data_IF_251615093645
#
_entry.id   IF_251615093645
#
_cell.length_a   1.000
_cell.length_b   1.000
_cell.length_c   1.000
_cell.angle_alpha   90.00
_cell.angle_beta   90.00
_cell.angle_gamma   90.00
#
_symmetry.space_group_name_H-M   'P 1'
#
loop_
_entity.id
_entity.type
_entity.pdbx_description
1 polymer ?
#
# COMPACT_ATOMS: atom_id res chain seq x y z
N UNK A 1 -39.74 -5.69 25.20
CA UNK A 1 -39.59 -5.96 24.04
C UNK A 1 -38.43 -5.12 23.24
N UNK A 2 -37.01 -5.76 22.90
CA UNK A 2 -35.58 -5.69 23.50
C UNK A 2 -35.27 -4.09 22.54
N UNK A 3 -34.76 -3.36 24.00
CA UNK A 3 -33.63 -2.50 22.90
C UNK A 3 -31.96 -3.51 23.07
N UNK A 4 -31.95 -3.53 21.08
CA UNK A 4 -30.59 -4.23 20.80
C UNK A 4 -30.26 -3.49 19.35
N UNK A 5 -28.86 -2.83 18.61
CA UNK A 5 -28.28 -3.46 19.26
C UNK A 5 -27.28 -2.24 18.78
N UNK A 6 -26.39 -2.15 19.18
CA UNK A 6 -25.07 -0.85 19.26
C UNK A 6 -24.04 -0.93 18.13
N UNK A 7 -24.21 0.82 17.84
CA UNK A 7 -22.69 1.90 17.50
C UNK A 7 -22.53 1.05 16.05
N UNK A 8 -21.98 2.15 14.96
CA UNK A 8 -21.75 1.93 14.23
C UNK A 8 -20.82 3.38 14.96
N UNK A 9 -19.48 3.53 14.87
CA UNK A 9 -18.51 4.42 14.75
C UNK A 9 -17.50 3.79 15.29
N UNK A 10 -16.63 2.54 14.79
CA UNK A 10 -15.18 2.17 15.53
C UNK A 10 -14.21 2.83 14.24
N UNK A 11 -14.63 3.95 13.43
CA UNK A 11 -14.00 4.09 12.38
C UNK A 11 -12.91 5.16 12.30
N UNK A 12 -13.27 6.24 13.24
CA UNK A 12 -12.13 7.67 13.03
C UNK A 12 -10.52 7.32 14.40
N UNK A 13 -10.63 5.93 15.13
CA UNK A 13 -9.79 6.70 16.08
C UNK A 13 -8.35 6.22 15.70
N UNK A 14 -8.10 5.72 14.47
CA UNK A 14 -7.27 4.63 13.98
C UNK A 14 -6.28 6.40 13.24
N UNK A 15 -6.76 7.43 13.09
CA UNK A 15 -6.36 8.54 12.18
C UNK A 15 -5.33 9.56 12.95
N UNK A 16 -5.52 9.36 14.91
CA UNK A 16 -5.39 9.88 15.42
C UNK A 16 -3.58 10.02 15.79
N UNK A 17 -3.24 8.63 15.09
CA UNK A 17 -1.68 8.28 16.03
C UNK A 17 -0.51 8.92 15.21
N UNK A 18 -0.85 9.03 14.20
CA UNK A 18 0.79 9.81 13.27
C UNK A 18 0.51 10.98 12.61
N UNK A 19 1.36 11.98 13.68
CA UNK A 19 1.34 13.40 12.94
C UNK A 19 2.55 13.08 11.46
N UNK A 20 1.89 14.55 10.86
CA UNK A 20 2.75 13.90 9.24
C UNK A 20 4.51 13.96 9.88
N UNK A 21 5.05 12.97 9.29
CA UNK A 21 6.59 12.86 9.17
C UNK A 21 7.26 13.74 8.13
N UNK A 22 7.97 14.73 8.95
CA UNK A 22 8.78 15.61 7.66
C UNK A 22 9.53 14.40 6.56
N UNK A 23 8.65 14.56 5.51
CA UNK A 23 8.65 13.97 4.20
C UNK A 23 10.43 14.50 3.22
N UNK A 24 11.49 13.88 3.27
CA UNK A 24 12.08 13.78 2.70
C UNK A 24 12.27 14.49 1.53
N UNK A 25 12.54 15.31 0.89
CA UNK A 25 12.23 16.43 -0.57
C UNK A 25 12.76 15.36 -1.60
N UNK A 26 11.82 15.14 -2.31
CA UNK A 26 11.70 13.71 -3.49
C UNK A 26 13.09 14.06 -4.46
N UNK A 27 13.62 13.49 -5.07
CA UNK A 27 14.54 13.71 -5.87
C UNK A 27 14.21 14.46 -6.84
N UNK A 28 14.91 14.80 -8.24
CA UNK A 28 14.65 15.89 -9.34
C UNK A 28 14.02 14.44 -10.47
N UNK A 29 14.16 12.95 -9.93
CA UNK A 29 13.65 11.92 -10.93
C UNK A 29 12.21 11.15 -10.20
N UNK A 30 11.72 12.23 -9.09
CA UNK A 30 10.75 11.43 -8.15
C UNK A 30 9.37 10.78 -9.25
N UNK A 31 8.78 9.85 -8.91
CA UNK A 31 7.98 9.06 -9.58
C UNK A 31 7.00 9.74 -10.30
N UNK A 32 6.67 9.95 -11.89
CA UNK A 32 6.24 10.32 -11.99
C UNK A 32 5.03 9.99 -12.04
N UNK A 33 3.79 10.46 -11.11
CA UNK A 33 2.65 10.20 -10.65
C UNK A 33 2.31 10.19 -11.93
N UNK A 34 1.09 8.86 -12.22
CA UNK A 34 0.34 9.32 -13.52
C UNK A 34 -1.18 10.82 -13.76
N UNK A 35 -0.95 11.35 -14.97
CA UNK A 35 -1.57 12.90 -14.66
C UNK A 35 -3.16 12.80 -13.84
N UNK A 36 -3.76 11.25 -14.01
CA UNK A 36 -4.87 10.49 -13.33
C UNK A 36 -4.70 9.73 -12.50
N UNK A 37 -5.59 9.85 -11.44
CA UNK A 37 -5.42 8.56 -10.66
C UNK A 37 -5.93 7.15 -11.68
N UNK A 38 -5.11 5.97 -11.39
CA UNK A 38 -4.87 5.15 -11.71
C UNK A 38 -6.74 4.35 -11.71
N UNK A 39 -7.64 4.38 -12.91
CA UNK A 39 -8.98 3.29 -13.23
C UNK A 39 -8.98 2.39 -12.39
N UNK A 40 -10.20 1.59 -12.19
CA UNK A 40 -10.22 0.14 -11.59
C UNK A 40 -9.29 -0.98 -11.76
N UNK A 41 -9.98 -0.99 -13.68
CA UNK A 41 -9.25 -1.95 -14.50
C UNK A 41 -7.46 -1.90 -14.34
N UNK A 42 -6.63 -0.52 -14.10
CA UNK A 42 -4.82 -0.77 -13.88
C UNK A 42 -4.73 -1.42 -12.49
N UNK A 43 -5.45 -1.60 -11.65
CA UNK A 43 -4.95 -2.17 -10.29
C UNK A 43 -4.97 -3.51 -10.84
N UNK A 44 -5.65 -3.84 -11.78
CA UNK A 44 -5.61 -5.45 -12.24
C UNK A 44 -4.25 -5.84 -12.97
N UNK A 45 -3.09 -5.39 -13.08
CA UNK A 45 -1.92 -5.51 -13.63
C UNK A 45 -1.29 -3.98 -13.24
N UNK A 46 -0.76 -3.93 -12.12
CA UNK A 46 -0.15 -2.17 -11.89
C UNK A 46 1.32 -3.11 -10.72
N UNK A 47 2.47 -2.19 -10.94
CA UNK A 47 3.36 -2.58 -10.27
C UNK A 47 3.56 -1.23 -9.39
N UNK A 48 3.61 -0.95 -8.41
CA UNK A 48 3.64 -0.05 -7.18
C UNK A 48 5.02 0.28 -6.52
N UNK A 49 5.59 1.86 -6.67
CA UNK A 49 6.63 1.88 -5.95
C UNK A 49 6.59 2.50 -5.04
N UNK A 50 6.45 1.80 -3.92
CA UNK A 50 6.51 2.31 -2.53
C UNK A 50 7.84 2.92 -1.93
N UNK A 51 8.07 4.10 -1.39
CA UNK A 51 8.95 4.71 -0.72
C UNK A 51 8.54 3.96 0.89
N UNK A 52 9.04 3.18 1.71
CA UNK A 52 8.65 2.54 2.84
C UNK A 52 9.35 3.15 4.18
N UNK A 53 8.56 3.68 4.91
CA UNK A 53 8.87 4.70 5.77
C UNK A 53 9.31 3.55 6.85
N UNK A 54 10.34 4.17 7.66
CA UNK A 54 10.79 3.77 8.73
C UNK A 54 9.78 3.18 10.33
N UNK A 55 9.62 2.28 11.11
CA UNK A 55 8.82 1.76 12.17
C UNK A 55 7.35 0.70 10.99
N UNK A 56 7.51 0.77 9.69
CA UNK A 56 6.68 -0.02 9.18
C UNK A 56 7.65 -1.58 8.77
N UNK A 57 7.22 -2.61 8.89
CA UNK A 57 7.26 -3.93 8.54
C UNK A 57 6.84 -3.91 6.74
N UNK A 58 7.34 -4.23 5.81
CA UNK A 58 7.32 -4.60 4.74
C UNK A 58 5.51 -5.18 4.62
N UNK A 59 5.09 -6.16 5.14
CA UNK A 59 3.50 -7.01 5.53
C UNK A 59 3.09 -5.79 5.70
N UNK A 60 3.37 -4.72 6.59
CA UNK A 60 2.12 -3.89 6.86
C UNK A 60 1.70 -3.05 5.25
N UNK A 61 3.16 -2.40 4.52
CA UNK A 61 2.89 -2.07 3.74
C UNK A 61 1.68 -2.42 2.46
N UNK A 62 2.21 -3.66 2.93
CA UNK A 62 1.63 -4.99 1.79
C UNK A 62 -0.07 -5.30 2.20
N UNK A 63 -0.36 -5.10 3.48
CA UNK A 63 -1.41 -4.94 4.26
C UNK A 63 -2.65 -3.96 3.44
N UNK A 64 -1.65 -2.78 3.93
CA UNK A 64 -2.23 -1.23 3.26
C UNK A 64 -2.98 -1.14 1.97
N UNK A 65 -2.00 -1.60 1.11
CA UNK A 65 -1.71 -1.68 -0.39
C UNK A 65 -2.96 -2.93 -0.60
N UNK A 66 -3.33 -3.76 0.00
CA UNK A 66 -4.19 -4.97 -0.22
C UNK A 66 -5.54 -4.79 0.13
N UNK A 67 -5.53 -4.00 0.84
CA UNK A 67 -7.37 -3.05 1.60
C UNK A 67 -7.94 -2.13 0.34
N UNK A 68 -6.79 -1.31 -0.31
CA UNK A 68 -6.73 -0.72 -1.19
C UNK A 68 -7.40 -1.21 -2.93
N UNK A 69 -6.85 -2.31 -3.12
CA UNK A 69 -6.66 -3.39 -3.91
C UNK A 69 -8.14 -4.12 -3.99
N UNK A 70 -8.63 -4.40 -2.45
CA UNK A 70 -9.68 -4.97 -2.48
C UNK A 70 -10.67 -3.88 -3.03
N UNK A 71 -11.06 -2.97 -2.56
CA UNK A 71 -12.24 -2.16 -2.93
C UNK A 71 -12.17 -1.53 -4.32
N UNK A 72 -11.21 -2.32 -5.28
CA UNK A 72 -11.85 -1.95 -6.49
C UNK A 72 -11.56 -3.50 -7.36
N UNK A 73 -11.67 -4.62 -6.53
CA UNK A 73 -11.72 -5.59 -6.93
C UNK A 73 -10.48 -6.94 -7.10
N UNK A 74 -9.29 -6.09 -6.72
CA UNK A 74 -8.20 -7.00 -6.65
C UNK A 74 -7.66 -7.72 -5.87
N UNK A 75 -7.86 -8.99 -5.90
CA UNK A 75 -7.63 -10.09 -4.51
C UNK A 75 -6.43 -10.34 -4.09
N UNK A 76 -5.60 -10.48 -5.56
CA UNK A 76 -3.52 -10.43 -5.32
C UNK A 76 -2.79 -9.44 -4.96
N UNK A 77 -2.48 -9.47 -4.25
CA UNK A 77 -0.90 -8.72 -4.08
C UNK A 77 0.18 -9.10 -3.61
N UNK A 78 1.12 -8.75 -4.68
CA UNK A 78 2.60 -9.67 -4.14
C UNK A 78 3.85 -8.43 -3.81
N UNK A 79 5.11 -8.70 -3.10
CA UNK A 79 6.13 -7.72 -3.12
C UNK A 79 7.17 -8.42 -3.47
N UNK A 80 8.19 -7.47 -4.26
CA UNK A 80 9.87 -8.04 -4.60
C UNK A 80 10.68 -7.76 -3.43
N UNK A 81 10.77 -8.84 -2.29
CA UNK A 81 11.76 -8.36 -1.31
C UNK A 81 11.07 -8.24 -0.45
N UNK A 82 11.97 -8.50 0.73
CA UNK A 82 11.46 -7.92 2.42
C UNK A 82 12.56 -6.74 2.71
N UNK A 83 11.93 -5.93 3.33
CA UNK A 83 12.97 -4.99 4.16
C UNK A 83 12.53 -4.62 5.36
N UNK A 84 13.29 -4.92 6.31
CA UNK A 84 13.01 -4.48 7.76
C UNK A 84 12.61 -3.62 8.20
N UNK A 85 11.89 -3.95 9.44
CA UNK A 85 10.61 -2.85 10.06
C UNK A 85 11.88 -1.54 10.17
N UNK A 86 12.86 -1.36 10.68
CA UNK A 86 14.11 -0.78 10.64
C UNK A 86 14.25 0.25 9.29
N UNK A 87 14.65 -0.96 8.51
CA UNK A 87 14.77 -0.66 6.87
C UNK A 87 13.95 0.69 6.52
N UNK A 88 14.36 1.37 5.38
CA UNK A 88 13.92 2.63 4.61
C UNK A 88 14.02 2.35 3.20
N UNK A 89 13.59 3.12 2.43
CA UNK A 89 13.67 3.01 0.96
C UNK A 89 12.75 2.12 0.15
N UNK A 90 13.24 1.79 -0.75
CA UNK A 90 12.10 1.38 -2.12
C UNK A 90 11.25 -0.46 -1.75
N UNK A 91 10.71 -0.63 -1.55
CA UNK A 91 9.29 -1.68 -1.56
C UNK A 91 8.96 -1.73 -2.84
N UNK A 92 8.91 -2.45 -3.57
CA UNK A 92 8.14 -3.21 -5.01
C UNK A 92 6.92 -3.73 -4.94
N UNK A 93 5.74 -3.78 -5.38
CA UNK A 93 4.70 -4.38 -5.04
C UNK A 93 4.07 -4.40 -5.93
N UNK A 94 3.25 -5.49 -6.28
CA UNK A 94 2.55 -5.77 -7.68
C UNK A 94 1.29 -6.35 -7.27
N UNK A 95 0.19 -6.07 -7.79
CA UNK A 95 -1.14 -6.48 -8.63
C UNK A 95 -1.68 -7.09 -9.18
N UNK A 96 -2.50 -7.85 -8.54
CA UNK A 96 -3.50 -8.97 -9.74
C UNK A 96 -2.65 -9.39 -10.90
N UNK A 97 -2.53 -9.43 -11.85
CA UNK A 97 -1.23 -10.31 -13.14
C UNK A 97 -0.36 -10.42 -13.22
N UNK A 98 0.14 -8.78 -12.29
CA UNK A 98 1.72 -8.04 -12.20
C UNK A 98 2.62 -9.12 -11.42
N UNK A 99 1.59 -9.70 -10.14
CA UNK A 99 2.19 -10.84 -9.15
C UNK A 99 3.21 -11.92 -9.92
N UNK A 100 3.07 -11.80 -11.39
CA UNK A 100 3.51 -12.98 -12.21
C UNK A 100 5.03 -12.85 -12.28
N UNK A 101 5.71 -11.43 -12.08
CA UNK A 101 6.63 -10.43 -12.54
C UNK A 101 7.26 -10.40 -11.16
N UNK A 102 6.87 -10.89 -10.30
CA UNK A 102 7.93 -10.49 -8.92
C UNK A 102 8.69 -11.25 -8.82
N UNK A 103 8.83 -12.59 -9.29
CA UNK A 103 10.11 -13.40 -9.51
C UNK A 103 11.23 -12.50 -9.71
N UNK A 104 11.19 -12.14 -10.76
CA UNK A 104 11.90 -10.97 -11.83
C UNK A 104 12.77 -10.19 -11.26
N UNK A 105 12.30 -9.26 -10.23
CA UNK A 105 12.50 -8.16 -9.39
C UNK A 105 13.23 -8.82 -8.44
N UNK A 106 13.26 -10.10 -8.18
CA UNK A 106 14.34 -11.01 -7.21
C UNK A 106 15.35 -11.57 -7.44
N UNK A 107 15.50 -11.25 -8.57
CA UNK A 107 16.67 -12.05 -9.19
C UNK A 107 18.04 -11.54 -9.36
#
# INVERSE_FOLDING_TARGET
>A
VSATRANANARSLVRARFGPQPQPTPPPHALVSPPNPPGDSDWQNMTILVDKPQKYTSFDVVARVRRMSRERGVKKVGHCGTLDPMATGLLILCTGKATKIVDTYQA
#
